data_IF_960817829288
#
_entry.id   IF_960817829288
#
_cell.length_a   1.000
_cell.length_b   1.000
_cell.length_c   1.000
_cell.angle_alpha   90.00
_cell.angle_beta   90.00
_cell.angle_gamma   90.00
#
_symmetry.space_group_name_H-M   'P 1'
#
loop_
_entity.id
_entity.type
_entity.pdbx_description
1 polymer ?
#
# COMPACT_ATOMS: atom_id res chain seq x y z
N UNK A 1 4.99 -11.39 8.52
CA UNK A 1 5.14 -11.60 7.02
C UNK A 1 6.41 -11.85 7.10
N UNK A 2 7.15 -10.71 6.49
CA UNK A 2 8.73 -10.72 6.56
C UNK A 2 9.28 -11.50 7.17
N UNK A 3 9.67 -11.65 7.74
CA UNK A 3 10.25 -12.07 9.51
C UNK A 3 9.91 -13.74 9.66
N UNK A 4 8.54 -14.24 9.04
CA UNK A 4 7.53 -15.01 9.02
C UNK A 4 7.51 -15.97 7.53
N UNK A 5 8.22 -15.54 6.68
CA UNK A 5 8.59 -15.86 5.23
C UNK A 5 7.49 -15.70 4.38
N UNK A 6 6.80 -14.70 4.70
CA UNK A 6 5.78 -13.86 3.32
C UNK A 6 6.49 -12.67 2.97
N UNK A 7 6.11 -12.93 1.40
CA UNK A 7 6.69 -12.18 0.53
C UNK A 7 5.49 -10.83 -0.37
N UNK A 8 4.38 -11.08 0.37
CA UNK A 8 3.55 -10.80 -0.69
C UNK A 8 2.31 -9.96 0.10
N UNK A 9 2.02 -8.43 -0.55
CA UNK A 9 0.66 -7.60 -0.17
C UNK A 9 -0.32 -7.24 -0.71
N UNK A 10 -1.16 -8.11 -0.53
CA UNK A 10 -2.66 -8.28 -1.26
C UNK A 10 -2.90 -6.59 -0.72
N UNK A 11 -3.40 -6.73 0.60
CA UNK A 11 -4.32 -5.23 0.62
C UNK A 11 -3.35 -4.39 2.07
N UNK A 12 -3.22 -3.25 2.41
CA UNK A 12 -2.82 -2.65 3.32
C UNK A 12 -4.20 -0.92 3.68
N UNK A 13 -3.91 -0.97 5.40
CA UNK A 13 -4.38 -0.08 5.50
C UNK A 13 -3.54 0.61 6.72
N UNK A 14 -3.71 2.11 6.80
CA UNK A 14 -2.72 2.91 7.50
C UNK A 14 -4.10 3.50 9.07
N UNK A 15 -3.84 3.49 9.67
CA UNK A 15 -4.98 3.99 10.96
C UNK A 15 -3.86 5.70 11.50
N UNK A 16 -4.27 6.24 11.47
CA UNK A 16 -3.98 7.73 12.32
C UNK A 16 -4.35 7.62 13.54
N UNK A 17 -3.59 8.38 14.47
CA UNK A 17 -3.60 8.91 16.03
C UNK A 17 -4.78 9.01 16.52
N UNK A 18 -6.29 10.12 15.33
CA UNK A 18 -7.45 10.28 15.39
C UNK A 18 -8.21 9.34 15.31
N UNK A 19 -7.59 7.94 15.49
CA UNK A 19 -8.82 6.57 14.18
C UNK A 19 -8.96 6.12 12.90
N UNK A 20 -8.61 7.32 12.21
CA UNK A 20 -9.10 7.62 10.56
C UNK A 20 -8.17 6.70 9.70
N UNK A 21 -8.43 6.30 8.78
CA UNK A 21 -7.29 6.07 7.65
C UNK A 21 -6.62 7.25 7.02
N UNK A 22 -5.51 7.22 6.93
CA UNK A 22 -4.11 7.82 6.30
C UNK A 22 -3.68 7.32 5.36
N UNK A 23 -3.57 7.98 4.26
CA UNK A 23 -2.85 8.14 3.29
C UNK A 23 -1.25 7.73 2.84
N UNK A 24 -0.70 6.18 2.53
CA UNK A 24 0.40 5.82 3.29
C UNK A 24 1.67 7.16 2.35
N UNK A 25 2.78 6.80 3.11
CA UNK A 25 3.38 8.10 2.79
C UNK A 25 4.51 7.39 1.77
N UNK A 26 5.25 8.48 1.44
CA UNK A 26 5.91 7.93 0.24
C UNK A 26 7.41 6.95 0.68
N UNK A 27 7.93 6.62 1.99
CA UNK A 27 8.81 5.44 2.16
C UNK A 27 8.01 4.44 2.61
N UNK A 28 6.51 4.30 2.81
CA UNK A 28 6.21 2.97 2.63
C UNK A 28 5.35 2.39 1.11
N UNK A 29 5.26 3.47 0.50
CA UNK A 29 4.81 3.16 -1.25
C UNK A 29 6.20 2.40 -1.70
N UNK A 30 7.00 3.22 -1.56
CA UNK A 30 8.55 2.58 -1.84
C UNK A 30 8.84 1.44 -1.37
N UNK A 31 8.70 0.82 -0.43
CA UNK A 31 9.00 -0.49 0.36
C UNK A 31 8.19 -1.31 -0.32
N UNK A 32 6.86 -0.97 -0.35
CA UNK A 32 6.14 -2.00 -1.18
C UNK A 32 6.37 -2.45 -2.54
N UNK A 33 6.51 -1.06 -3.20
CA UNK A 33 7.43 -1.62 -4.57
C UNK A 33 8.08 -2.08 -5.06
N UNK A 34 9.41 -1.94 -3.89
CA UNK A 34 10.68 -2.91 -4.09
C UNK A 34 10.41 -4.23 -3.45
N UNK A 35 9.53 -4.47 -2.36
CA UNK A 35 9.05 -5.62 -2.43
C UNK A 35 8.23 -6.66 -3.22
N UNK A 36 7.37 -6.18 -3.79
CA UNK A 36 6.53 -6.36 -4.81
C UNK A 36 6.43 -6.33 -6.37
N UNK A 37 8.47 -6.39 -6.51
CA UNK A 37 8.81 -6.05 -7.74
C UNK A 37 7.62 -6.31 -9.33
N UNK A 38 7.45 -5.68 -10.02
CA UNK A 38 6.77 -6.40 -11.18
C UNK A 38 4.99 -6.57 -10.86
N UNK A 39 4.78 -6.49 -9.82
CA UNK A 39 3.56 -6.81 -9.04
C UNK A 39 3.10 -5.91 -8.29
N UNK A 40 3.60 -4.44 -7.47
CA UNK A 40 2.93 -4.05 -6.59
C UNK A 40 1.93 -3.11 -7.18
N UNK A 41 1.54 -2.68 -8.14
CA UNK A 41 0.25 -2.22 -8.89
C UNK A 41 -1.07 -3.39 -8.19
N UNK A 42 -1.08 -4.06 -8.54
CA UNK A 42 -2.21 -5.12 -7.42
C UNK A 42 -2.81 -4.46 -6.40
N UNK A 43 -1.57 -3.89 -5.21
CA UNK A 43 -1.58 -3.97 -3.81
C UNK A 43 -3.17 -3.20 -4.09
N UNK A 44 -3.75 -3.28 -2.92
CA UNK A 44 -4.92 -2.81 -2.17
C UNK A 44 -4.84 -1.76 -1.93
N UNK A 45 -5.51 -0.56 -1.04
CA UNK A 45 -4.58 0.60 -0.14
C UNK A 45 -6.25 0.91 -0.25
N UNK A 46 -6.54 1.19 1.13
CA UNK A 46 -7.93 1.97 1.67
C UNK A 46 -7.45 2.91 1.85
N UNK A 47 -7.61 3.66 1.60
CA UNK A 47 -7.39 5.47 1.71
C UNK A 47 -8.85 5.66 2.94
N UNK A 48 -10.11 5.41 2.87
CA UNK A 48 -10.76 6.25 3.16
C UNK A 48 -12.15 4.98 3.77
N UNK A 49 -11.98 4.18 5.03
CA UNK A 49 -12.59 3.39 5.44
C UNK A 49 -13.98 3.72 5.51
N UNK A 50 -14.51 4.82 6.11
CA UNK A 50 -16.17 4.66 6.33
C UNK A 50 -16.66 5.44 4.57
N UNK A 51 -15.61 5.34 4.16
CA UNK A 51 -16.64 5.24 2.36
C UNK A 51 -16.16 4.32 1.39
N UNK A 52 -15.61 3.57 2.33
CA UNK A 52 -14.86 2.10 1.29
C UNK A 52 -14.15 2.53 0.37
N UNK A 53 -13.06 3.73 0.00
CA UNK A 53 -12.32 4.30 -0.48
C UNK A 53 -11.30 3.44 -0.90
N UNK A 54 -11.12 2.10 -1.81
CA UNK A 54 -10.20 1.63 -2.03
C UNK A 54 -9.08 2.42 -3.05
N UNK A 55 -8.18 2.14 -3.34
CA UNK A 55 -7.29 2.72 -4.66
C UNK A 55 -5.75 1.58 -4.94
N UNK A 56 -5.44 1.19 -5.48
CA UNK A 56 -4.26 0.59 -5.78
C UNK A 56 -2.74 1.03 -5.66
N UNK A 57 -2.20 0.77 -5.45
CA UNK A 57 -0.84 0.91 -4.80
C UNK A 57 -0.05 1.52 -6.56
N UNK A 58 -0.50 1.26 -7.99
CA UNK A 58 -0.37 1.50 -9.12
C UNK A 58 -0.78 2.75 -9.00
N UNK A 59 -2.32 3.19 -8.70
CA UNK A 59 -2.51 4.74 -8.90
C UNK A 59 -1.92 5.31 -8.29
N UNK A 60 -1.61 5.20 -7.03
CA UNK A 60 -0.60 6.31 -6.29
C UNK A 60 0.52 6.07 -6.39
N UNK A 61 1.47 5.35 -7.10
CA UNK A 61 2.61 5.44 -7.35
C UNK A 61 2.43 4.93 -8.93
N UNK A 62 2.22 5.65 -9.65
CA UNK A 62 2.37 5.79 -11.35
C UNK A 62 3.87 5.71 -11.96
N UNK A 63 4.33 4.73 -12.69
CA UNK A 63 5.67 5.26 -13.38
C UNK A 63 6.85 4.90 -12.25
N UNK A 64 6.82 3.81 -11.37
CA UNK A 64 7.50 3.49 -11.04
C UNK A 64 8.30 2.88 -11.72
N UNK A 65 10.48 3.26 -11.50
CA UNK A 65 11.30 3.11 -12.02
C UNK A 65 12.43 1.53 -12.17
N UNK A 66 11.16 0.77 -11.70
CA UNK A 66 12.26 -0.66 -11.88
C UNK A 66 10.78 -1.66 -11.89
#
# INVERSE_FOLDING_TARGET
MITNGESNITRVLAIMPNGKTGAQCGACREFMAQLMEGHYQDVEVMLDYEHEKVVTLGELTPDWWL
#
